data_IF_806073162082
#
_entry.id   IF_806073162082
#
_cell.length_a   1.000
_cell.length_b   1.000
_cell.length_c   1.000
_cell.angle_alpha   90.00
_cell.angle_beta   90.00
_cell.angle_gamma   90.00
#
_symmetry.space_group_name_H-M   'P 1'
#
loop_
_entity.id
_entity.type
_entity.pdbx_description
1 polymer ?
#
# COMPACT_ATOMS: atom_id res chain seq x y z
N UNK A 1 42.13 48.07 -0.54
CA UNK A 1 41.86 46.78 -0.31
C UNK A 1 40.17 46.89 0.41
N UNK A 2 39.79 47.44 1.48
CA UNK A 2 38.53 47.77 2.00
C UNK A 2 37.27 47.88 1.02
N UNK A 3 37.72 48.78 0.44
CA UNK A 3 36.23 49.23 -0.71
C UNK A 3 36.35 48.12 -1.99
N UNK A 4 36.87 47.15 -2.03
CA UNK A 4 36.63 45.87 -2.88
C UNK A 4 35.77 45.06 -2.59
N UNK A 5 35.86 44.62 -0.93
CA UNK A 5 35.38 43.67 -0.33
C UNK A 5 33.83 43.86 -0.55
N UNK A 6 33.72 45.81 -0.23
CA UNK A 6 32.64 45.75 0.08
C UNK A 6 31.44 45.86 -1.25
N UNK A 7 32.15 46.44 -2.36
CA UNK A 7 31.51 46.43 -3.41
C UNK A 7 30.92 44.57 -3.80
N UNK A 8 32.04 43.54 -3.98
CA UNK A 8 31.79 42.60 -3.98
C UNK A 8 30.34 41.85 -2.95
N UNK A 9 30.29 42.52 -1.58
CA UNK A 9 29.44 41.96 -1.11
C UNK A 9 27.94 42.45 -1.49
N UNK A 10 28.00 43.96 -1.92
CA UNK A 10 26.92 44.77 -2.41
C UNK A 10 26.44 43.65 -3.80
N UNK A 11 27.30 43.58 -4.82
CA UNK A 11 26.97 42.73 -5.93
C UNK A 11 26.13 40.95 -5.44
N UNK A 12 26.71 40.44 -4.47
CA UNK A 12 26.32 39.15 -4.22
C UNK A 12 25.05 39.52 -2.88
N UNK A 13 24.52 40.72 -2.64
CA UNK A 13 23.23 40.53 -2.09
C UNK A 13 22.53 41.55 -3.18
N UNK A 14 23.02 42.04 -4.10
CA UNK A 14 21.65 42.23 -4.94
C UNK A 14 21.66 41.21 -6.13
N UNK A 15 22.85 40.16 -6.26
CA UNK A 15 22.22 38.88 -6.79
C UNK A 15 21.59 37.71 -6.25
N UNK A 16 21.86 37.83 -4.90
CA UNK A 16 21.16 36.87 -4.39
C UNK A 16 20.03 37.19 -4.13
N UNK A 17 19.48 38.55 -3.59
CA UNK A 17 17.92 38.90 -3.78
C UNK A 17 17.48 38.89 -4.87
N UNK A 18 18.08 39.17 -5.86
CA UNK A 18 17.37 38.78 -7.56
C UNK A 18 17.06 37.34 -7.76
N UNK A 19 17.75 37.08 -7.31
CA UNK A 19 17.08 35.26 -7.48
C UNK A 19 16.30 34.65 -6.17
N UNK A 20 16.13 35.56 -5.13
CA UNK A 20 15.00 35.17 -4.09
C UNK A 20 13.69 35.31 -4.74
N UNK A 21 13.97 36.63 -5.48
CA UNK A 21 12.92 37.33 -6.45
C UNK A 21 12.01 36.65 -7.12
N UNK A 22 13.36 35.95 -8.71
CA UNK A 22 12.76 35.23 -9.11
C UNK A 22 12.30 34.07 -8.22
N UNK A 23 12.55 33.69 -7.62
CA UNK A 23 12.03 32.22 -7.20
C UNK A 23 11.16 32.38 -5.93
N UNK A 24 10.81 33.47 -5.79
CA UNK A 24 9.91 33.85 -4.89
C UNK A 24 8.45 33.57 -6.17
N UNK A 25 8.63 34.44 -7.09
CA UNK A 25 7.65 34.79 -8.07
C UNK A 25 7.04 32.99 -9.08
N UNK A 26 8.33 32.09 -8.85
CA UNK A 26 7.88 30.80 -8.91
C UNK A 26 7.38 30.13 -8.07
N UNK A 27 7.76 30.03 -6.99
CA UNK A 27 7.34 29.53 -5.73
C UNK A 27 6.09 29.83 -5.58
N UNK A 28 5.38 31.06 -5.80
CA UNK A 28 3.75 31.18 -6.15
C UNK A 28 3.20 30.40 -6.49
N UNK A 29 4.05 29.38 -7.77
CA UNK A 29 2.90 28.85 -8.67
C UNK A 29 3.14 27.37 -8.16
N UNK A 30 4.40 27.02 -7.88
CA UNK A 30 5.43 25.57 -7.35
C UNK A 30 5.09 25.04 -6.17
N UNK A 31 5.07 25.90 -5.33
CA UNK A 31 4.87 26.00 -3.76
C UNK A 31 6.41 25.78 -3.45
N UNK A 32 7.39 26.65 -4.07
CA UNK A 32 8.72 26.08 -3.53
C UNK A 32 9.43 26.91 -2.94
N UNK A 33 9.27 26.91 -1.47
CA UNK A 33 9.80 28.08 -0.33
C UNK A 33 10.86 28.08 0.45
N UNK A 34 11.52 27.08 0.35
CA UNK A 34 13.11 26.26 0.82
C UNK A 34 13.68 27.19 -0.12
N UNK A 35 14.30 27.07 -1.55
CA UNK A 35 14.92 27.74 -1.80
C UNK A 35 14.99 29.57 -1.78
N UNK A 36 13.95 29.84 -1.78
CA UNK A 36 13.68 31.51 -1.61
C UNK A 36 14.14 31.79 -0.42
N UNK A 37 13.59 30.72 0.61
CA UNK A 37 14.21 31.03 2.20
C UNK A 37 15.79 31.21 1.93
N UNK A 38 16.66 30.23 1.49
CA UNK A 38 17.96 30.44 1.20
C UNK A 38 18.62 31.20 0.67
N UNK A 39 18.04 31.62 -0.43
CA UNK A 39 18.41 33.15 -1.28
C UNK A 39 18.27 34.15 -0.14
N UNK A 40 16.96 34.51 0.32
CA UNK A 40 16.75 35.44 1.54
C UNK A 40 18.09 35.40 2.97
N UNK A 41 18.29 34.36 2.72
CA UNK A 41 19.24 33.85 4.12
C UNK A 41 21.17 34.42 3.18
N UNK A 42 21.26 33.85 2.36
CA UNK A 42 22.16 34.01 1.42
C UNK A 42 22.79 36.06 1.43
N UNK A 43 21.17 36.29 0.87
CA UNK A 43 21.88 38.04 1.05
C UNK A 43 21.75 38.73 2.09
N UNK A 44 20.77 38.10 3.30
CA UNK A 44 20.60 38.43 4.65
C UNK A 44 22.68 38.40 5.53
N UNK A 45 23.04 37.29 5.21
CA UNK A 45 24.30 37.02 5.09
C UNK A 45 25.92 37.78 5.59
N UNK A 46 25.29 38.76 3.36
CA UNK A 46 26.02 39.34 2.68
C UNK A 46 25.47 41.09 2.63
N UNK A 47 24.35 41.69 3.45
CA UNK A 47 23.67 42.49 3.39
C UNK A 47 24.67 43.36 4.78
N UNK A 48 25.50 44.31 4.28
CA UNK A 48 25.60 45.09 5.11
C UNK A 48 25.27 46.02 6.36
N UNK A 49 23.95 46.77 6.20
CA UNK A 49 23.17 46.67 7.55
C UNK A 49 22.94 45.58 8.36
N UNK A 50 23.10 44.72 7.93
CA UNK A 50 22.63 43.24 9.18
C UNK A 50 23.49 42.61 9.41
N UNK A 51 24.72 43.40 8.74
CA UNK A 51 26.21 41.89 9.44
C UNK A 51 26.54 42.58 10.84
N UNK A 52 25.95 43.23 11.34
CA UNK A 52 26.58 43.69 12.52
C UNK A 52 25.62 42.77 14.01
N UNK A 53 24.45 42.80 13.45
CA UNK A 53 23.41 42.39 14.09
C UNK A 53 23.57 40.53 14.00
N UNK A 54 24.12 40.04 12.79
CA UNK A 54 24.62 38.43 12.66
C UNK A 54 25.76 38.29 13.68
N UNK A 55 26.62 39.02 13.32
CA UNK A 55 28.21 38.54 14.17
C UNK A 55 27.93 39.10 15.30
N UNK A 56 27.29 39.38 15.86
CA UNK A 56 26.97 39.18 17.49
C UNK A 56 26.31 38.10 17.66
N UNK A 57 24.89 37.66 17.13
CA UNK A 57 24.74 36.44 17.65
C UNK A 57 25.64 35.03 16.94
N UNK A 58 26.46 35.60 15.90
CA UNK A 58 27.08 34.59 15.19
C UNK A 58 28.62 34.58 14.93
N UNK A 59 29.20 34.75 16.23
CA UNK A 59 30.58 34.82 16.22
C UNK A 59 31.48 34.66 14.81
N UNK A 60 31.32 33.33 14.74
CA UNK A 60 32.11 32.68 13.91
C UNK A 60 31.91 32.92 12.33
N UNK A 61 30.84 34.42 11.96
CA UNK A 61 30.88 34.52 10.73
C UNK A 61 31.39 36.17 10.81
N UNK A 62 32.39 36.34 11.44
CA UNK A 62 33.56 37.56 11.41
C UNK A 62 33.76 37.79 10.29
N UNK A 63 34.74 36.32 10.15
CA UNK A 63 35.93 36.57 8.72
C UNK A 63 34.67 36.85 7.30
N UNK A 64 35.32 37.85 6.94
CA UNK A 64 34.85 38.17 5.77
C UNK A 64 34.85 37.20 4.60
N UNK A 65 36.08 36.39 4.32
CA UNK A 65 35.82 35.31 3.38
C UNK A 65 34.84 34.37 3.81
N UNK A 66 34.54 33.78 5.10
CA UNK A 66 33.48 33.09 5.51
C UNK A 66 32.39 33.44 4.75
N UNK A 67 31.81 34.91 4.78
CA UNK A 67 30.46 35.14 4.72
C UNK A 67 30.17 34.93 3.62
N UNK A 68 31.46 35.28 2.57
CA UNK A 68 31.07 35.42 1.12
C UNK A 68 31.21 33.60 0.80
N UNK A 69 31.95 32.83 1.31
CA UNK A 69 31.94 31.85 1.00
C UNK A 69 30.37 30.87 0.96
N UNK A 70 30.01 31.36 2.43
CA UNK A 70 28.73 30.93 2.53
C UNK A 70 27.66 31.41 1.82
N UNK A 71 27.31 32.56 1.50
CA UNK A 71 26.91 33.35 0.78
C UNK A 71 26.53 32.28 -0.72
N UNK A 72 27.64 32.19 -1.80
CA UNK A 72 28.02 31.13 -2.57
C UNK A 72 27.54 29.93 -2.68
N UNK A 73 27.79 29.21 -1.34
CA UNK A 73 27.36 27.84 -1.13
C UNK A 73 26.22 28.14 -0.96
N UNK A 74 25.52 28.74 -0.17
CA UNK A 74 23.42 28.73 -0.31
C UNK A 74 23.42 28.89 -1.39
N UNK A 75 23.57 29.97 -2.10
CA UNK A 75 23.40 30.11 -3.85
C UNK A 75 23.29 28.62 -4.67
N UNK A 76 24.74 27.86 -4.16
CA UNK A 76 24.98 27.15 -5.02
C UNK A 76 23.87 25.83 -4.81
N UNK A 77 23.87 26.01 -3.27
CA UNK A 77 22.85 24.40 -3.23
C UNK A 77 21.37 24.45 -3.02
N UNK A 78 21.19 26.08 -3.47
CA UNK A 78 19.40 25.99 -2.99
C UNK A 78 18.82 25.73 -4.24
N UNK A 79 19.00 25.81 -5.85
CA UNK A 79 18.88 25.16 -6.83
C UNK A 79 18.73 23.40 -6.87
N UNK A 80 19.45 23.26 -5.97
CA UNK A 80 19.54 21.19 -5.83
C UNK A 80 18.51 21.23 -4.15
N UNK A 81 18.29 21.98 -3.64
CA UNK A 81 17.17 21.40 -2.90
C UNK A 81 15.61 21.46 -3.37
N UNK A 82 15.58 21.22 -4.86
CA UNK A 82 14.29 21.63 -5.51
C UNK A 82 13.75 20.21 -5.58
N UNK A 83 12.41 20.12 -5.59
CA UNK A 83 11.45 19.29 -5.84
C UNK A 83 10.91 17.74 -4.86
N UNK A 84 11.82 16.72 -4.75
CA UNK A 84 11.62 15.35 -4.36
C UNK A 84 11.39 15.44 -2.77
N UNK A 85 12.02 16.47 -2.07
CA UNK A 85 11.92 16.16 -0.38
C UNK A 85 10.58 16.80 0.16
N UNK A 86 9.78 17.64 -0.39
CA UNK A 86 8.48 18.89 0.42
C UNK A 86 7.24 17.50 -0.35
N UNK A 87 7.32 17.77 -1.24
CA UNK A 87 5.93 16.72 -2.32
C UNK A 87 5.88 15.63 -1.55
N UNK A 88 4.33 15.47 -0.91
CA UNK A 88 3.80 14.31 -0.10
C UNK A 88 2.95 13.67 -0.32
N UNK A 89 2.42 12.25 -0.18
CA UNK A 89 1.18 11.88 0.02
C UNK A 89 0.72 12.64 1.71
N UNK A 90 -0.69 13.25 1.57
CA UNK A 90 -1.23 13.53 3.21
C UNK A 90 -1.54 12.03 3.81
N UNK A 91 -2.44 11.89 4.14
CA UNK A 91 -3.34 11.07 4.68
C UNK A 91 -4.16 10.55 3.35
N UNK A 92 -3.86 8.97 3.32
CA UNK A 92 -4.29 8.60 1.88
C UNK A 92 -4.95 7.56 2.80
N UNK A 93 -6.83 7.57 1.82
CA UNK A 93 -7.60 6.53 2.20
C UNK A 93 -8.47 6.01 1.62
N UNK A 94 -8.48 4.72 2.17
CA UNK A 94 -10.27 3.84 1.00
C UNK A 94 -10.93 4.02 1.35
N UNK A 95 -12.22 4.69 0.52
CA UNK A 95 -13.71 4.15 0.90
C UNK A 95 -14.68 4.11 0.12
N UNK A 96 -15.80 3.51 0.69
CA UNK A 96 -17.02 3.04 -0.44
C UNK A 96 -17.30 4.59 -1.37
N UNK A 97 -17.44 5.35 -0.38
CA UNK A 97 -18.21 6.88 -0.88
C UNK A 97 -17.55 7.81 -0.08
N UNK A 98 -16.71 8.58 -0.37
CA UNK A 98 -16.59 9.95 0.02
C UNK A 98 -17.55 10.69 0.08
N UNK A 99 -17.33 11.54 1.40
CA UNK A 99 -18.41 12.76 2.03
C UNK A 99 -17.84 13.93 1.66
N UNK A 100 -18.26 14.87 0.97
CA UNK A 100 -17.70 16.18 0.57
C UNK A 100 -15.66 16.24 0.74
N UNK A 101 -15.53 15.05 -0.08
CA UNK A 101 -13.66 15.13 -0.56
C UNK A 101 -13.39 14.22 0.67
N UNK A 102 -13.68 13.87 1.29
CA UNK A 102 -13.16 12.98 2.82
C UNK A 102 -13.40 11.72 2.79
N UNK A 103 -12.64 10.42 2.77
CA UNK A 103 -13.01 9.56 3.48
C UNK A 103 -13.31 9.88 5.17
N UNK A 104 -14.01 9.40 5.85
CA UNK A 104 -14.26 9.11 7.23
C UNK A 104 -13.59 8.67 7.88
N UNK A 105 -13.45 6.85 7.11
CA UNK A 105 -12.93 5.81 7.21
C UNK A 105 -12.32 5.17 6.48
N UNK A 106 -11.26 4.58 6.69
CA UNK A 106 -10.46 3.86 6.25
C UNK A 106 -10.81 2.26 6.12
N UNK A 107 -11.46 2.37 5.16
CA UNK A 107 -12.30 0.87 4.83
C UNK A 107 -10.82 -0.23 3.68
N UNK A 108 -10.75 -1.34 5.09
CA UNK A 108 -9.88 -1.99 4.36
C UNK A 108 -10.27 -3.59 3.77
N UNK A 109 -11.50 -3.68 3.90
CA UNK A 109 -12.45 -4.94 3.53
C UNK A 109 -13.60 -4.40 2.66
N UNK A 110 -13.68 -5.19 1.29
CA UNK A 110 -14.31 -4.68 0.12
C UNK A 110 -14.81 -5.83 -0.27
N UNK A 111 -16.20 -6.38 -0.61
CA UNK A 111 -17.12 -6.97 -1.22
C UNK A 111 -16.29 -7.17 -2.52
N UNK A 112 -16.54 -8.16 -3.38
CA UNK A 112 -16.36 -8.71 -4.21
C UNK A 112 -16.75 -8.08 -5.65
N UNK A 113 -17.96 -7.63 -5.18
CA UNK A 113 -18.67 -7.01 -6.33
C UNK A 113 -18.59 -5.36 -6.34
N UNK A 114 -17.52 -4.93 -5.58
CA UNK A 114 -17.24 -3.55 -5.74
C UNK A 114 -16.86 -2.97 -7.15
N UNK A 115 -17.32 -2.68 -7.43
CA UNK A 115 -17.13 -1.65 -9.43
C UNK A 115 -16.08 -0.52 -9.39
N UNK A 116 -15.73 0.41 -7.99
CA UNK A 116 -14.82 1.37 -7.91
C UNK A 116 -14.79 1.67 -6.68
N UNK A 117 -13.29 1.56 -6.34
CA UNK A 117 -12.36 2.27 -5.72
C UNK A 117 -12.28 3.56 -5.15
N UNK A 118 -12.63 4.32 -4.25
CA UNK A 118 -12.78 5.76 -4.41
C UNK A 118 -10.98 5.79 -3.12
N UNK A 119 -10.56 6.56 -3.41
CA UNK A 119 -9.15 6.83 -3.13
C UNK A 119 -9.50 8.88 -2.36
N UNK A 120 -9.05 8.86 -1.51
CA UNK A 120 -9.19 10.10 -1.07
C UNK A 120 -7.98 10.61 0.22
N UNK A 121 -7.09 11.82 -0.55
CA UNK A 121 -5.98 11.80 -0.08
C UNK A 121 -5.81 13.63 0.40
N UNK A 122 -4.88 13.82 1.20
CA UNK A 122 -4.20 15.33 1.39
C UNK A 122 -2.53 15.55 1.16
N UNK A 123 -2.86 15.93 -0.83
CA UNK A 123 -1.70 15.97 -0.82
C UNK A 123 -0.93 16.93 -0.55
N UNK A 124 0.28 17.20 -0.17
CA UNK A 124 1.28 17.71 0.07
C UNK A 124 1.94 19.15 -0.53
N UNK A 125 1.96 19.82 -1.32
CA UNK A 125 2.74 20.32 -2.32
C UNK A 125 3.14 19.29 -3.16
N UNK A 126 2.07 19.16 -3.47
CA UNK A 126 2.07 18.16 -4.90
C UNK A 126 1.44 19.32 -6.41
N UNK A 127 1.35 19.39 -7.42
CA UNK A 127 0.70 20.61 -7.88
C UNK A 127 -0.51 20.12 -8.48
N UNK A 128 -1.41 20.58 -9.20
CA UNK A 128 -2.89 20.72 -9.51
C UNK A 128 -2.84 19.93 -11.19
N UNK A 129 -3.53 18.52 -11.26
CA UNK A 129 -3.35 17.87 -12.42
C UNK A 129 -1.84 17.06 -12.45
N UNK A 130 -1.09 16.96 -11.62
CA UNK A 130 -0.14 15.95 -11.46
C UNK A 130 -0.23 14.50 -11.98
N UNK A 131 0.07 13.88 -12.71
CA UNK A 131 -0.69 12.54 -13.07
C UNK A 131 0.39 11.57 -12.42
N UNK A 132 -1.02 10.97 -11.82
CA UNK A 132 -0.47 9.69 -10.44
C UNK A 132 -0.87 8.13 -11.82
N UNK A 133 -0.16 7.40 -11.50
CA UNK A 133 -0.01 5.76 -11.65
C UNK A 133 -0.78 4.79 -10.52
N UNK A 134 -1.54 4.68 -10.81
CA UNK A 134 -2.40 3.67 -10.19
C UNK A 134 -2.41 2.29 -10.46
N UNK A 135 -1.37 0.93 -9.56
CA UNK A 135 -0.73 -0.08 -9.43
C UNK A 135 -1.87 -1.01 -9.17
N UNK A 136 -2.65 -1.48 -8.91
CA UNK A 136 -3.40 -2.43 -8.30
C UNK A 136 -3.37 -4.04 -8.66
N UNK A 137 -2.21 -4.39 -7.50
CA UNK A 137 -1.79 -5.79 -7.42
C UNK A 137 -2.62 -6.82 -6.78
N UNK A 138 -3.27 -7.93 -7.24
CA UNK A 138 -3.25 -8.89 -6.78
C UNK A 138 -2.52 -10.17 -6.10
N UNK A 139 -2.75 -10.17 -4.64
CA UNK A 139 -2.24 -11.33 -3.63
C UNK A 139 -3.11 -12.59 -3.54
N UNK A 140 -3.50 -13.59 -4.39
CA UNK A 140 -4.27 -14.82 -4.21
C UNK A 140 -4.18 -15.39 -2.89
N UNK A 141 -2.04 -15.51 -2.74
CA UNK A 141 -1.53 -16.34 -1.60
C UNK A 141 -0.26 -15.63 -1.57
N UNK A 142 0.24 -15.70 -0.27
CA UNK A 142 1.63 -15.50 0.07
C UNK A 142 2.83 -15.46 -0.98
N UNK A 143 3.42 -14.44 -1.16
CA UNK A 143 4.57 -14.52 -2.51
C UNK A 143 4.50 -14.61 -4.07
N UNK A 144 2.65 -14.84 -4.11
CA UNK A 144 2.20 -14.85 -5.24
C UNK A 144 1.57 -13.41 -5.96
N UNK A 145 1.97 -12.82 -6.40
CA UNK A 145 1.55 -11.27 -7.06
C UNK A 145 1.30 -11.46 -8.32
N UNK A 146 -0.12 -10.12 -8.62
CA UNK A 146 -0.14 -10.11 -10.36
C UNK A 146 -0.71 -8.89 -10.31
N UNK A 147 -0.13 -7.79 -11.22
CA UNK A 147 -0.47 -6.75 -11.85
C UNK A 147 -1.72 -6.99 -12.45
N UNK A 148 -2.83 -6.82 -11.59
CA UNK A 148 -4.51 -7.12 -12.20
C UNK A 148 -4.88 -5.32 -13.21
N UNK A 149 -4.17 -4.71 -12.41
CA UNK A 149 -4.89 -3.21 -13.46
C UNK A 149 -3.86 -2.20 -13.31
N UNK A 150 -3.33 -1.04 -14.34
CA UNK A 150 -2.64 -0.08 -14.64
C UNK A 150 -3.54 0.83 -14.75
N UNK A 151 -3.88 2.27 -13.66
CA UNK A 151 -4.47 3.22 -14.33
C UNK A 151 -3.53 4.70 -14.29
N UNK A 152 -3.18 5.47 -15.20
CA UNK A 152 -2.88 7.02 -14.91
C UNK A 152 -4.27 7.76 -14.85
N UNK A 153 -4.25 8.76 -13.83
CA UNK A 153 -5.06 9.98 -13.80
C UNK A 153 -4.76 10.68 -13.24
N UNK A 154 -4.85 11.87 -13.64
CA UNK A 154 -4.29 13.64 -13.43
C UNK A 154 -5.36 13.69 -11.68
N UNK A 155 -3.99 13.90 -10.80
CA UNK A 155 -4.56 14.56 -9.79
C UNK A 155 -5.58 15.62 -9.23
N UNK A 156 -6.75 15.63 -9.05
CA UNK A 156 -7.49 16.79 -8.71
C UNK A 156 -7.69 17.37 -7.83
N UNK A 157 -7.02 18.31 -7.48
CA UNK A 157 -7.20 18.86 -5.77
C UNK A 157 -8.30 20.11 -5.98
N UNK A 158 -9.03 19.76 -4.74
CA UNK A 158 -9.81 20.69 -4.24
C UNK A 158 -10.14 20.67 -3.09
N UNK A 159 -10.31 21.98 -2.40
CA UNK A 159 -10.18 22.86 -1.28
C UNK A 159 -9.28 22.26 0.07
N UNK A 160 -7.73 21.71 -0.95
CA UNK A 160 -6.83 20.82 -0.35
C UNK A 160 -7.08 19.41 -0.17
N UNK A 161 -8.21 18.71 -1.04
CA UNK A 161 -8.38 17.46 -0.52
C UNK A 161 -8.07 16.76 -2.07
N UNK A 162 -8.05 15.87 -2.58
CA UNK A 162 -7.72 15.17 -3.95
C UNK A 162 -8.65 13.44 -3.78
N UNK A 163 -9.46 13.55 -4.79
CA UNK A 163 -10.26 12.15 -4.41
C UNK A 163 -9.78 11.26 -5.97
N UNK A 164 -10.14 10.32 -5.99
CA UNK A 164 -9.21 9.38 -7.10
C UNK A 164 -10.38 8.03 -7.15
N UNK A 165 -11.02 7.91 -8.12
CA UNK A 165 -11.80 7.20 -9.09
C UNK A 165 -10.96 5.86 -9.33
N UNK A 166 -10.78 4.33 -9.07
CA UNK A 166 -10.46 3.60 -9.58
C UNK A 166 -11.38 2.61 -9.92
N UNK A 167 -11.53 2.82 -11.47
CA UNK A 167 -13.19 1.69 -11.54
C UNK A 167 -12.44 0.36 -11.49
N UNK A 168 -13.01 -0.84 -11.28
CA UNK A 168 -13.13 -2.18 -11.30
C UNK A 168 -13.97 -3.28 -11.97
N UNK A 169 -13.85 -3.98 -13.22
CA UNK A 169 -14.73 -4.72 -13.17
C UNK A 169 -15.35 -5.63 -12.40
N UNK A 170 -14.21 -6.83 -11.31
CA UNK A 170 -14.76 -7.75 -10.85
C UNK A 170 -13.01 -7.92 -9.52
N UNK A 171 -13.39 -7.96 -8.22
CA UNK A 171 -12.31 -7.72 -7.31
C UNK A 171 -12.22 -9.49 -7.00
N UNK A 172 -11.50 -10.17 -7.62
CA UNK A 172 -11.53 -11.51 -7.02
C UNK A 172 -11.09 -11.80 -5.61
N UNK A 173 -11.37 -12.95 -4.29
CA UNK A 173 -11.09 -12.85 -3.44
C UNK A 173 -9.62 -13.21 -3.13
N UNK A 174 -9.19 -12.37 -2.10
CA UNK A 174 -8.39 -12.28 -1.66
C UNK A 174 -7.90 -11.10 -1.19
N UNK A 175 -6.59 -10.76 -1.13
CA UNK A 175 -5.47 -9.56 -0.86
C UNK A 175 -4.89 -8.83 -1.93
N UNK A 176 -5.32 -7.48 -1.72
CA UNK A 176 -4.93 -6.35 -2.51
C UNK A 176 -3.39 -5.42 -2.09
N UNK A 177 -2.83 -4.94 -2.96
CA UNK A 177 -1.89 -4.23 -3.19
C UNK A 177 -2.03 -3.11 -3.38
N UNK A 178 -2.55 -1.78 -3.60
CA UNK A 178 -2.51 -0.73 -4.21
C UNK A 178 -1.79 0.38 -3.93
N UNK A 179 -0.72 0.77 -5.43
CA UNK A 179 0.48 1.68 -5.13
C UNK A 179 0.17 2.97 -5.98
N UNK A 180 0.08 4.34 -5.38
CA UNK A 180 -0.12 5.28 -5.54
C UNK A 180 1.23 6.02 -6.23
N UNK A 181 1.76 5.87 -7.26
CA UNK A 181 2.62 6.17 -7.92
C UNK A 181 2.79 7.32 -8.90
N UNK A 182 3.93 9.04 -8.89
CA UNK A 182 4.07 9.94 -9.41
C UNK A 182 4.56 9.40 -10.50
N UNK A 183 3.78 9.56 -11.91
CA UNK A 183 4.42 9.20 -13.19
C UNK A 183 5.63 9.68 -13.76
N UNK A 184 6.45 11.03 -12.99
CA UNK A 184 7.46 11.27 -13.17
C UNK A 184 8.62 10.82 -11.76
N UNK A 185 7.70 10.39 -10.62
CA UNK A 185 8.63 9.97 -9.99
C UNK A 185 8.89 11.03 -8.63
N UNK A 186 7.86 12.10 -8.80
CA UNK A 186 8.36 13.28 -8.35
C UNK A 186 8.38 13.56 -6.76
N UNK A 187 7.52 12.64 -5.96
CA UNK A 187 7.10 12.45 -4.91
C UNK A 187 7.02 10.89 -4.09
N UNK A 188 7.44 10.29 -3.37
CA UNK A 188 7.63 8.71 -3.04
C UNK A 188 6.37 8.32 -3.43
N UNK A 189 6.11 7.10 -3.38
CA UNK A 189 5.08 6.24 -3.53
C UNK A 189 4.15 6.12 -2.28
N UNK A 190 2.94 5.73 -2.35
CA UNK A 190 2.13 5.18 -1.26
C UNK A 190 1.66 4.05 -1.43
N UNK A 191 1.72 2.77 -0.65
CA UNK A 191 1.20 1.66 -0.60
C UNK A 191 0.23 1.56 0.19
N UNK A 192 -1.44 1.55 0.19
CA UNK A 192 -2.72 0.91 0.44
C UNK A 192 -2.74 -0.51 0.32
N UNK A 193 -3.15 -1.33 1.76
CA UNK A 193 -3.60 -2.73 1.80
C UNK A 193 -4.76 -2.86 1.97
N UNK A 194 -5.27 -4.05 0.88
CA UNK A 194 -6.73 -4.37 1.32
C UNK A 194 -7.02 -5.78 1.08
N UNK A 195 -8.37 -6.31 1.10
CA UNK A 195 -8.94 -7.21 0.72
C UNK A 195 -10.26 -7.14 0.07
N UNK A 196 -11.08 -8.43 -0.64
CA UNK A 196 -12.05 -8.00 -1.06
C UNK A 196 -12.31 -9.71 -0.48
N UNK A 197 -13.71 -9.83 -0.34
CA UNK A 197 -14.47 -10.20 0.27
C UNK A 197 -15.76 -11.30 -0.13
N UNK A 198 -15.88 -12.37 -0.36
CA UNK A 198 -17.55 -12.81 -0.92
C UNK A 198 -18.78 -11.88 -0.76
N UNK A 199 -19.13 -11.65 0.48
CA UNK A 199 -20.12 -10.52 0.14
C UNK A 199 -20.23 -9.83 1.40
N UNK A 200 -21.04 -8.81 1.63
CA UNK A 200 -21.09 -7.95 3.13
C UNK A 200 -21.19 -8.33 4.18
N UNK A 201 -21.82 -9.68 4.48
CA UNK A 201 -22.32 -9.61 6.38
C UNK A 201 -20.65 -10.74 6.46
N UNK A 202 -19.86 -11.08 5.56
CA UNK A 202 -18.48 -11.75 5.94
C UNK A 202 -17.86 -10.57 6.62
N UNK A 203 -17.98 -9.63 5.82
CA UNK A 203 -17.11 -8.01 6.13
C UNK A 203 -17.92 -7.90 7.75
N UNK A 204 -18.99 -7.22 7.97
CA UNK A 204 -19.94 -7.13 9.17
C UNK A 204 -19.28 -8.13 10.26
N UNK A 205 -19.14 -9.64 10.17
CA UNK A 205 -18.68 -10.32 10.96
C UNK A 205 -16.69 -10.37 10.99
N UNK A 206 -16.48 -9.87 10.17
CA UNK A 206 -15.11 -9.91 10.44
C UNK A 206 -14.73 -8.26 11.19
N UNK A 207 -15.51 -7.89 11.14
CA UNK A 207 -15.11 -6.48 11.33
C UNK A 207 -15.57 -6.08 12.81
N UNK A 208 -16.57 -7.31 13.06
CA UNK A 208 -16.82 -7.14 14.59
C UNK A 208 -15.63 -7.67 15.62
N UNK A 209 -14.53 -8.65 15.36
CA UNK A 209 -13.72 -9.60 15.58
C UNK A 209 -12.64 -8.88 16.20
N UNK A 210 -11.62 -9.33 17.13
CA UNK A 210 -10.38 -8.28 17.24
C UNK A 210 -9.76 -8.80 16.43
N UNK A 211 -8.46 -7.88 16.33
CA UNK A 211 -7.35 -8.20 15.43
C UNK A 211 -6.57 -9.36 15.98
N UNK A 212 -5.93 -10.41 15.31
CA UNK A 212 -5.26 -11.30 15.52
C UNK A 212 -4.05 -11.51 14.78
N UNK A 213 -2.95 -11.49 15.27
CA UNK A 213 -1.49 -11.64 15.03
C UNK A 213 -1.45 -12.80 13.93
N UNK A 214 -2.37 -13.98 14.13
CA UNK A 214 -2.06 -14.91 13.15
C UNK A 214 -2.18 -14.54 11.58
N UNK A 215 -1.01 -14.95 10.61
CA UNK A 215 -0.84 -15.09 9.33
C UNK A 215 -1.20 -16.21 9.06
N UNK A 216 -1.33 -16.20 7.73
CA UNK A 216 -1.81 -17.68 6.66
C UNK A 216 -0.29 -17.33 6.14
N UNK A 217 0.87 -18.56 5.99
CA UNK A 217 1.97 -18.47 5.17
C UNK A 217 2.05 -19.20 4.44
N UNK A 218 1.10 -19.48 3.74
CA UNK A 218 0.76 -20.35 2.72
C UNK A 218 -0.18 -22.07 2.72
N UNK A 219 -1.09 -22.33 1.09
CA UNK A 219 -2.08 -22.55 0.93
C UNK A 219 -1.08 -24.39 0.57
N UNK A 220 -1.46 -25.47 0.76
CA UNK A 220 -0.68 -26.35 0.06
C UNK A 220 -2.48 -27.39 -0.16
N UNK A 221 -2.50 -27.74 -1.96
CA UNK A 221 -3.68 -28.74 -1.79
C UNK A 221 -3.16 -29.72 -2.37
N UNK A 222 -3.75 -31.24 -2.05
CA UNK A 222 -3.04 -32.53 -2.05
C UNK A 222 -4.50 -32.99 -2.56
N UNK A 223 -4.26 -34.67 -2.94
CA UNK A 223 -5.57 -35.38 -2.74
C UNK A 223 -5.18 -37.21 -2.19
N UNK A 224 -6.19 -37.88 -1.70
CA UNK A 224 -5.63 -39.53 -1.22
C UNK A 224 -7.02 -40.08 -2.47
N UNK A 225 -6.61 -41.36 -2.39
CA UNK A 225 -6.95 -42.37 -3.25
C UNK A 225 -7.66 -43.46 -2.49
N UNK A 226 -7.58 -43.43 -0.96
CA UNK A 226 -7.50 -44.27 -0.18
C UNK A 226 -8.63 -44.32 0.29
N UNK A 227 -9.35 -45.11 1.51
CA UNK A 227 -10.46 -44.56 2.53
C UNK A 227 -9.80 -43.94 3.50
N UNK A 228 -10.54 -43.12 4.25
CA UNK A 228 -9.78 -42.03 5.46
C UNK A 228 -9.90 -43.59 6.70
N UNK A 229 -10.10 -44.75 6.64
CA UNK A 229 -10.49 -45.65 7.45
C UNK A 229 -9.10 -46.08 8.44
N UNK A 230 -7.88 -45.30 8.18
CA UNK A 230 -6.66 -45.08 9.29
C UNK A 230 -6.44 -43.95 10.67
N UNK A 231 -7.13 -43.89 11.85
CA UNK A 231 -6.75 -42.74 12.51
C UNK A 231 -5.45 -41.90 12.37
N UNK A 232 -4.06 -42.51 11.97
CA UNK A 232 -2.84 -41.53 11.70
C UNK A 232 -2.97 -40.58 10.98
N UNK A 233 -4.02 -40.02 10.49
CA UNK A 233 -4.38 -38.59 9.52
C UNK A 233 -3.70 -37.41 9.97
N UNK A 234 -4.02 -37.13 11.07
CA UNK A 234 -3.24 -36.16 11.81
C UNK A 234 -1.63 -35.53 11.90
N UNK A 235 -0.82 -36.52 11.33
CA UNK A 235 0.63 -36.52 10.87
C UNK A 235 0.52 -36.05 9.55
N UNK A 236 -0.75 -36.20 8.69
CA UNK A 236 -0.47 -36.25 6.96
C UNK A 236 -0.07 -34.92 6.26
N UNK A 237 0.84 -34.78 5.97
CA UNK A 237 1.74 -33.06 5.21
C UNK A 237 0.93 -33.23 3.77
N UNK A 238 0.65 -32.40 3.50
CA UNK A 238 0.76 -32.47 1.68
C UNK A 238 2.06 -32.29 1.09
N UNK A 239 2.35 -33.40 0.40
CA UNK A 239 3.97 -33.02 0.26
C UNK A 239 4.07 -32.47 -1.21
N UNK A 240 3.41 -32.74 -1.97
CA UNK A 240 3.18 -32.02 -3.61
C UNK A 240 2.08 -30.85 -3.42
N UNK A 241 2.41 -29.96 -4.00
CA UNK A 241 1.21 -29.13 -4.21
C UNK A 241 0.57 -29.10 -5.60
N UNK A 242 -0.54 -29.39 -5.68
CA UNK A 242 -1.55 -29.67 -6.52
C UNK A 242 -2.30 -28.81 -7.00
N UNK A 243 -3.42 -28.85 -8.33
CA UNK A 243 -4.12 -27.65 -9.13
C UNK A 243 -4.76 -28.72 -9.59
N UNK A 244 -5.09 -30.07 -10.10
CA UNK A 244 -5.66 -30.68 -10.76
C UNK A 244 -5.47 -32.30 -10.22
N UNK A 245 -6.69 -32.20 -9.76
CA UNK A 245 -6.97 -33.84 -9.06
C UNK A 245 -7.63 -34.69 -10.12
N UNK A 246 -7.66 -36.10 -9.65
CA UNK A 246 -8.51 -36.75 -10.66
C UNK A 246 -9.90 -37.35 -9.89
N UNK A 247 -11.30 -37.60 -10.83
CA UNK A 247 -12.21 -37.09 -9.84
C UNK A 247 -12.85 -38.58 -9.04
N UNK A 248 -11.93 -39.79 -9.15
CA UNK A 248 -11.83 -40.80 -8.19
C UNK A 248 -10.83 -40.38 -7.06
N UNK A 249 -10.34 -39.18 -7.04
CA UNK A 249 -9.93 -38.97 -5.42
C UNK A 249 -11.13 -39.37 -4.14
N UNK A 250 -10.91 -39.79 -3.00
CA UNK A 250 -11.45 -40.00 -1.98
C UNK A 250 -11.45 -39.04 -0.72
N UNK A 251 -10.69 -38.32 -1.22
CA UNK A 251 -10.50 -37.12 -0.23
C UNK A 251 -9.46 -35.56 -0.60
N UNK A 252 -9.94 -34.50 -0.98
CA UNK A 252 -9.45 -33.78 -0.90
C UNK A 252 -8.63 -32.77 0.17
N UNK A 253 -7.20 -32.75 0.09
CA UNK A 253 -6.69 -31.89 1.86
C UNK A 253 -6.32 -30.88 1.11
N UNK A 254 -6.07 -29.57 2.71
CA UNK A 254 -5.44 -28.34 2.22
C UNK A 254 -4.61 -28.37 3.39
N UNK A 255 -3.60 -28.32 3.19
CA UNK A 255 -2.77 -28.10 4.73
C UNK A 255 -2.63 -26.42 4.30
N UNK A 256 -2.72 -25.95 5.42
CA UNK A 256 -2.38 -24.22 5.57
C UNK A 256 -1.36 -24.44 6.46
N UNK A 257 -0.25 -23.74 6.09
CA UNK A 257 0.94 -23.30 6.97
C UNK A 257 0.72 -21.56 7.69
N UNK A 258 0.28 -21.70 9.08
CA UNK A 258 0.44 -20.50 10.16
C UNK A 258 1.75 -20.14 10.20
N UNK A 259 1.62 -18.34 10.24
CA UNK A 259 2.84 -17.99 11.32
C UNK A 259 2.08 -17.12 12.19
N UNK A 260 2.89 -16.69 13.67
CA UNK A 260 2.66 -16.00 14.47
C UNK A 260 1.30 -16.10 15.08
N UNK A 261 1.34 -17.37 15.62
CA UNK A 261 0.23 -18.41 16.46
C UNK A 261 0.58 -18.27 17.66
N UNK A 262 0.25 -17.16 18.65
CA UNK A 262 0.16 -16.96 19.64
C UNK A 262 -0.79 -16.98 20.60
N UNK A 263 -1.85 -16.89 19.71
CA UNK A 263 -3.26 -16.52 19.86
C UNK A 263 -4.55 -17.51 20.03
N UNK A 264 -5.39 -17.93 20.24
CA UNK A 264 -6.22 -18.79 19.92
C UNK A 264 -7.13 -18.04 18.88
N UNK A 265 -6.97 -18.32 17.79
CA UNK A 265 -7.76 -17.83 16.88
C UNK A 265 -8.13 -19.08 15.94
N UNK A 266 -9.96 -18.81 14.93
CA UNK A 266 -10.39 -19.68 14.36
C UNK A 266 -9.62 -19.65 12.99
N UNK A 267 -9.46 -20.66 12.30
CA UNK A 267 -9.56 -20.90 10.56
C UNK A 267 -10.06 -21.06 10.16
N UNK A 268 -10.98 -20.40 9.03
CA UNK A 268 -11.88 -21.06 8.59
C UNK A 268 -11.77 -21.23 7.08
N UNK A 269 -12.06 -22.70 6.77
CA UNK A 269 -12.01 -22.73 5.51
C UNK A 269 -13.43 -23.14 4.45
N UNK A 270 -13.60 -22.62 3.54
CA UNK A 270 -14.51 -22.33 2.55
C UNK A 270 -14.29 -22.88 1.38
N UNK A 271 -14.82 -24.14 0.83
CA UNK A 271 -14.87 -24.67 -0.25
C UNK A 271 -15.92 -24.85 -1.02
N UNK A 272 -16.20 -24.12 -2.62
CA UNK A 272 -16.90 -23.95 -3.20
C UNK A 272 -16.82 -24.70 -4.63
N UNK A 273 -17.98 -25.85 -4.64
CA UNK A 273 -18.03 -26.25 -5.86
C UNK A 273 -18.42 -25.60 -7.64
N UNK A 274 -17.69 -25.17 -8.39
CA UNK A 274 -18.22 -23.91 -9.48
C UNK A 274 -18.84 -24.75 -10.57
N UNK A 275 -19.63 -25.06 -10.69
CA UNK A 275 -21.06 -25.75 -11.38
C UNK A 275 -21.27 -24.81 -12.63
N UNK A 276 -20.85 -24.82 -14.00
CA UNK A 276 -21.35 -24.13 -15.01
C UNK A 276 -22.85 -23.99 -14.72
N UNK A 277 -23.23 -23.07 -14.40
CA UNK A 277 -25.11 -22.59 -14.50
C UNK A 277 -25.86 -23.03 -13.21
N UNK A 278 -25.08 -23.59 -12.06
CA UNK A 278 -25.54 -24.13 -10.49
C UNK A 278 -25.38 -23.38 -9.55
N UNK A 279 -26.57 -23.06 -8.37
CA UNK A 279 -25.36 -22.01 -7.24
C UNK A 279 -24.39 -23.16 -7.02
N UNK A 280 -23.17 -22.69 -6.14
CA UNK A 280 -22.13 -22.87 -6.20
C UNK A 280 -22.41 -23.92 -4.66
N UNK A 281 -22.11 -25.41 -4.69
CA UNK A 281 -22.41 -26.23 -3.42
C UNK A 281 -21.37 -26.06 -2.21
N UNK A 282 -21.11 -25.13 -1.30
CA UNK A 282 -20.57 -24.27 -0.25
C UNK A 282 -20.44 -25.46 0.98
N UNK A 283 -19.18 -26.25 1.59
CA UNK A 283 -18.77 -26.65 2.39
C UNK A 283 -17.97 -25.35 3.11
N UNK A 284 -18.30 -25.29 4.42
CA UNK A 284 -18.01 -24.34 5.39
C UNK A 284 -17.56 -25.11 6.95
N UNK A 285 -15.93 -24.71 6.90
CA UNK A 285 -15.46 -25.59 8.84
C UNK A 285 -14.80 -24.65 9.28
N UNK A 286 -14.63 -24.71 10.00
CA UNK A 286 -13.79 -23.61 11.04
C UNK A 286 -13.21 -24.41 12.15
N UNK A 287 -12.25 -24.14 12.33
CA UNK A 287 -10.75 -25.18 13.43
C UNK A 287 -10.28 -23.50 14.13
N UNK A 288 -10.07 -24.44 15.41
CA UNK A 288 -9.35 -23.24 16.56
C UNK A 288 -8.17 -24.06 16.32
N UNK A 289 -7.14 -22.41 16.64
CA UNK A 289 -5.82 -23.17 16.21
C UNK A 289 -5.35 -22.78 17.80
N UNK A 290 -4.59 -23.74 18.10
CA UNK A 290 -3.87 -23.83 19.74
C UNK A 290 -2.68 -23.49 19.39
N UNK A 291 -1.94 -22.43 20.56
CA UNK A 291 -0.63 -22.00 20.39
C UNK A 291 0.42 -23.18 20.17
N UNK A 292 1.17 -22.57 19.84
CA UNK A 292 2.06 -23.48 18.68
C UNK A 292 2.24 -24.61 17.28
N UNK A 293 1.11 -24.30 17.04
CA UNK A 293 0.85 -25.13 15.82
C UNK A 293 1.20 -24.37 14.91
N UNK A 294 2.05 -24.98 13.93
CA UNK A 294 2.76 -24.15 12.59
C UNK A 294 1.38 -24.61 11.33
N UNK A 295 0.72 -25.76 11.09
CA UNK A 295 0.01 -25.78 10.27
C UNK A 295 -1.67 -26.11 10.52
N UNK A 296 -2.45 -26.46 10.14
CA UNK A 296 -3.57 -26.82 10.02
C UNK A 296 -4.18 -27.62 8.51
N UNK A 297 -4.63 -28.61 9.23
CA UNK A 297 -4.98 -29.62 7.64
C UNK A 297 -6.27 -29.41 8.13
N UNK A 298 -7.14 -29.41 7.07
CA UNK A 298 -8.56 -29.54 6.58
C UNK A 298 -8.90 -30.97 5.74
N UNK A 299 -9.78 -31.64 5.78
CA UNK A 299 -10.19 -32.48 4.73
C UNK A 299 -11.41 -32.66 4.34
N UNK A 300 -11.77 -32.66 2.84
CA UNK A 300 -12.91 -32.60 2.50
C UNK A 300 -13.06 -33.95 2.01
N UNK A 301 -13.89 -35.03 2.29
CA UNK A 301 -13.81 -36.53 1.99
C UNK A 301 -15.10 -36.32 1.28
N UNK A 302 -14.98 -37.39 -0.09
CA UNK A 302 -16.35 -38.08 -0.82
C UNK A 302 -16.22 -39.18 -0.94
N UNK A 303 -17.61 -40.26 -0.43
CA UNK A 303 -17.44 -41.81 -0.49
C UNK A 303 -17.40 -42.01 -2.07
N UNK A 304 -18.49 -41.22 -2.88
CA UNK A 304 -18.76 -41.38 -4.17
C UNK A 304 -17.49 -40.49 -5.46
N UNK A 305 -16.63 -39.96 -4.82
CA UNK A 305 -15.74 -38.97 -5.60
C UNK A 305 -15.89 -37.92 -5.46
N UNK A 306 -15.41 -36.80 -5.95
CA UNK A 306 -15.52 -35.68 -6.74
C UNK A 306 -16.23 -35.13 -8.43
N UNK A 307 -17.35 -34.30 -8.22
CA UNK A 307 -17.42 -34.41 -9.71
C UNK A 307 -16.73 -33.65 -10.36
N UNK A 308 -16.46 -34.12 -11.96
CA UNK A 308 -15.25 -33.51 -12.71
C UNK A 308 -16.23 -31.78 -12.66
N UNK A 309 -14.81 -31.31 -12.64
CA UNK A 309 -15.14 -29.27 -12.50
C UNK A 309 -14.50 -28.70 -11.69
N UNK A 310 -14.08 -27.26 -11.90
CA UNK A 310 -13.71 -26.07 -11.09
C UNK A 310 -13.94 -26.36 -9.81
N UNK A 311 -13.50 -25.79 -8.91
CA UNK A 311 -13.58 -25.78 -7.22
C UNK A 311 -12.44 -24.47 -6.77
N UNK A 312 -12.41 -23.80 -6.12
CA UNK A 312 -12.36 -23.02 -5.19
C UNK A 312 -12.71 -23.52 -3.62
N UNK A 313 -11.16 -23.07 -3.01
CA UNK A 313 -10.98 -22.81 -1.44
C UNK A 313 -11.16 -21.47 -1.11
N UNK A 314 -11.53 -21.10 0.01
CA UNK A 314 -10.98 -20.02 0.50
C UNK A 314 -10.63 -20.11 1.98
N UNK A 315 -9.31 -19.65 1.99
CA UNK A 315 -9.35 -19.83 3.71
C UNK A 315 -8.71 -18.35 4.51
N UNK A 316 -9.17 -18.00 5.41
CA UNK A 316 -8.89 -17.47 6.35
C UNK A 316 -9.01 -17.12 7.78
N UNK A 317 -7.73 -16.28 8.82
CA UNK A 317 -8.20 -16.68 9.83
C UNK A 317 -9.01 -15.57 10.58
N UNK A 318 -9.99 -15.98 11.47
CA UNK A 318 -11.64 -14.96 11.87
C UNK A 318 -10.92 -14.04 12.78
N UNK A 319 -10.70 -12.41 11.73
CA UNK A 319 -9.85 -11.57 12.85
C UNK A 319 -10.21 -10.40 11.96
N UNK A 320 -9.93 -9.20 12.71
CA UNK A 320 -10.55 -7.69 11.99
C UNK A 320 -9.10 -7.37 10.81
N UNK A 321 -8.39 -8.41 11.04
CA UNK A 321 -7.18 -7.72 10.35
C UNK A 321 -6.65 -9.05 8.66
N UNK A 322 -8.03 -9.72 8.71
CA UNK A 322 -7.81 -11.29 8.31
C UNK A 322 -7.53 -11.13 6.72
N UNK A 323 -6.54 -11.62 5.97
CA UNK A 323 -6.20 -11.79 4.84
C UNK A 323 -6.50 -13.12 4.34
N UNK A 324 -7.10 -13.24 3.48
CA UNK A 324 -8.07 -14.64 2.87
C UNK A 324 -7.08 -15.11 2.05
N UNK A 325 -6.48 -16.32 1.88
CA UNK A 325 -5.88 -16.91 0.79
C UNK A 325 -7.16 -17.59 -0.29
N UNK A 326 -6.85 -17.70 -1.40
CA UNK A 326 -7.96 -17.81 -2.28
C UNK A 326 -7.04 -19.12 -3.67
N UNK A 327 -8.16 -19.80 -3.39
CA UNK A 327 -7.36 -20.65 -4.85
C UNK A 327 -8.35 -21.38 -5.39
N UNK A 328 -8.21 -21.37 -7.30
CA UNK A 328 -8.94 -22.24 -8.09
C UNK A 328 -8.10 -23.82 -8.40
N UNK A 329 -8.75 -24.93 -8.06
CA UNK A 329 -8.25 -25.79 -8.63
C UNK A 329 -9.50 -27.10 -9.59
N UNK A 330 -8.85 -27.68 -10.31
CA UNK A 330 -10.13 -28.55 -11.26
C UNK A 330 -10.05 -29.88 -10.63
N UNK A 331 -10.60 -30.74 -10.59
CA UNK A 331 -11.17 -32.09 -11.01
C UNK A 331 -11.50 -32.80 -12.48
N UNK A 332 -10.68 -33.60 -12.74
CA UNK A 332 -10.85 -33.91 -13.95
C UNK A 332 -11.57 -35.31 -14.09
N UNK A 333 -12.17 -36.13 -14.82
CA UNK A 333 -12.87 -37.24 -15.18
C UNK A 333 -11.86 -38.12 -15.08
#
# INVERSE_FOLDING_TARGET
>A
MAGTFEVIQWCLAILAGFLALINGIVAMSDGAIVPVILFALACAIVLPPLQPFIEEKFPFLRPEPLKIFLCVFLMAIAPFTFRNVLASWGDVRLCAVPESGVCTEDIRMFPRNTSTLQIATTPNWIAQKTAINLELTYIPEPGQVAIVQTQTTPLNVENGTAQIELPIENLPIGSYRLNLISENNDFPAEELEFTAWDSPGTIDSLQSLEPSAVTLAGLKLCHQMEELSNPMFEAWQCPVDESVFPSQMKAAIANVSLNNVRDQTNVTFIWRYLADGGKPVELKETKSVESNISSIVFTLASEDGFAPGKYEIMVYPESQNAQPIFRVFSVEA
#
